data_IF_935678697560
#
_entry.id   IF_935678697560
#
_cell.length_a   1.000
_cell.length_b   1.000
_cell.length_c   1.000
_cell.angle_alpha   90.00
_cell.angle_beta   90.00
_cell.angle_gamma   90.00
#
_symmetry.space_group_name_H-M   'P 1'
#
loop_
_entity.id
_entity.type
_entity.pdbx_description
1 polymer ?
#
# COMPACT_ATOMS: atom_id res chain seq x y z
N UNK A 1 20.93 -8.67 8.53
CA UNK A 1 19.90 -7.79 8.69
C UNK A 1 18.30 -9.00 8.54
N UNK A 2 18.34 -9.65 7.89
CA UNK A 2 17.34 -10.60 6.98
C UNK A 2 17.08 -11.21 8.50
N UNK A 3 17.38 -11.72 9.43
CA UNK A 3 17.58 -12.05 10.39
C UNK A 3 16.74 -11.13 11.76
N UNK A 4 16.76 -10.21 11.68
CA UNK A 4 15.32 -9.08 12.79
C UNK A 4 14.27 -8.89 11.76
N UNK A 5 14.05 -8.78 10.62
CA UNK A 5 12.82 -8.83 9.60
C UNK A 5 11.92 -10.14 10.02
N UNK A 6 13.31 -11.21 9.66
CA UNK A 6 12.27 -12.58 9.84
C UNK A 6 11.60 -12.79 10.89
N UNK A 7 12.16 -12.30 11.95
CA UNK A 7 11.76 -12.39 13.36
C UNK A 7 10.07 -11.75 13.75
N UNK A 8 10.24 -10.52 13.36
CA UNK A 8 9.29 -9.90 13.11
C UNK A 8 8.07 -10.23 12.17
N UNK A 9 8.11 -10.70 11.04
CA UNK A 9 7.47 -11.66 10.21
C UNK A 9 6.91 -12.95 10.96
N UNK A 10 7.62 -14.05 11.82
CA UNK A 10 7.35 -15.20 12.78
C UNK A 10 6.91 -14.59 13.56
N UNK A 11 6.64 -13.58 14.33
CA UNK A 11 6.19 -13.06 15.62
C UNK A 11 4.20 -12.74 14.88
N UNK A 12 4.37 -12.03 14.14
CA UNK A 12 3.45 -11.15 13.24
C UNK A 12 2.44 -12.43 13.02
N UNK A 13 3.25 -13.95 12.38
CA UNK A 13 2.24 -14.85 11.85
C UNK A 13 1.87 -15.70 13.44
N UNK A 14 2.62 -15.94 13.71
CA UNK A 14 2.01 -16.56 15.04
C UNK A 14 1.32 -15.97 16.21
N UNK A 15 1.26 -14.62 16.14
CA UNK A 15 0.69 -14.08 17.09
C UNK A 15 -0.60 -13.54 17.13
N UNK A 16 -1.52 -13.58 17.61
CA UNK A 16 -2.91 -13.47 17.06
C UNK A 16 -3.05 -11.30 17.11
N UNK A 17 -2.25 -11.39 18.14
CA UNK A 17 -2.52 -9.74 18.04
C UNK A 17 -1.26 -9.15 18.79
N UNK A 18 -0.30 -8.99 17.59
CA UNK A 18 1.43 -8.56 17.97
C UNK A 18 1.38 -7.33 18.30
N UNK A 19 1.76 -6.90 19.47
CA UNK A 19 2.45 -5.22 19.40
C UNK A 19 4.13 -5.16 18.82
N UNK A 20 4.28 -4.31 18.27
CA UNK A 20 5.74 -3.88 18.04
C UNK A 20 5.75 -2.14 18.17
N UNK A 21 6.55 -2.35 19.44
CA UNK A 21 7.16 -1.03 20.14
C UNK A 21 8.47 -0.51 19.82
N UNK A 22 9.02 -1.34 19.19
CA UNK A 22 10.90 -0.75 18.45
C UNK A 22 11.03 -1.25 17.29
N UNK A 23 10.51 -0.42 16.66
CA UNK A 23 10.82 -0.74 14.89
C UNK A 23 11.56 0.23 14.12
N UNK A 24 11.93 1.52 14.62
CA UNK A 24 12.29 2.77 14.32
C UNK A 24 13.85 2.34 13.89
N UNK A 25 14.48 1.95 15.01
CA UNK A 25 15.95 1.69 15.49
C UNK A 25 16.41 1.12 13.79
N UNK A 26 15.64 0.12 13.16
CA UNK A 26 16.05 -1.06 12.45
C UNK A 26 16.21 -0.20 11.19
N UNK A 27 16.03 1.45 11.29
CA UNK A 27 16.51 2.67 9.86
C UNK A 27 18.05 2.88 10.09
N UNK A 28 18.80 1.99 9.68
CA UNK A 28 20.06 2.37 10.13
C UNK A 28 20.80 2.44 9.15
N UNK A 29 22.09 2.73 9.37
CA UNK A 29 23.22 2.90 7.63
C UNK A 29 23.13 1.60 7.10
N UNK A 30 23.09 0.26 7.66
CA UNK A 30 23.24 -0.82 7.36
C UNK A 30 21.98 -0.56 6.54
N UNK A 31 21.26 -0.99 6.59
CA UNK A 31 19.60 -0.99 6.46
C UNK A 31 19.34 -0.55 4.81
N UNK A 32 19.94 1.17 5.04
CA UNK A 32 19.72 2.16 3.89
C UNK A 32 20.22 2.20 3.17
N UNK A 33 22.02 1.22 3.16
CA UNK A 33 23.06 0.94 2.11
C UNK A 33 22.21 0.12 1.53
N UNK A 34 21.58 -1.14 2.25
CA UNK A 34 20.64 -2.18 1.24
C UNK A 34 20.45 -2.01 0.38
N UNK A 35 19.30 -1.18 0.77
CA UNK A 35 18.08 -0.54 0.21
C UNK A 35 18.31 0.50 -1.21
N UNK A 36 19.95 1.53 -0.86
CA UNK A 36 20.44 2.39 -2.17
C UNK A 36 20.76 0.87 -3.00
N UNK A 37 21.69 -0.31 -2.78
CA UNK A 37 22.15 -1.52 -3.45
C UNK A 37 20.77 -1.74 -4.46
N UNK A 38 19.24 -1.83 -4.30
CA UNK A 38 18.65 -2.78 -4.48
C UNK A 38 17.35 -1.57 -5.33
N UNK A 39 17.90 0.06 -5.23
CA UNK A 39 16.99 0.49 -6.06
C UNK A 39 17.75 0.67 -7.46
N UNK A 40 16.50 0.68 -8.74
CA UNK A 40 17.26 0.91 -9.93
C UNK A 40 17.43 2.20 -9.83
N UNK A 41 18.85 2.39 -10.73
CA UNK A 41 19.22 3.62 -10.76
C UNK A 41 18.94 3.76 -12.23
N UNK A 42 18.15 3.47 -13.03
CA UNK A 42 17.72 3.74 -14.60
C UNK A 42 15.98 4.91 -14.29
N UNK A 43 15.58 4.96 -13.03
CA UNK A 43 14.45 5.12 -12.19
C UNK A 43 14.44 6.92 -12.86
N UNK A 44 13.02 7.51 -12.90
CA UNK A 44 13.49 9.08 -13.02
C UNK A 44 13.41 9.53 -11.81
N UNK A 45 14.06 10.62 -12.07
CA UNK A 45 14.45 11.38 -10.09
C UNK A 45 13.66 12.33 -9.39
N UNK A 46 13.88 12.41 -8.74
CA UNK A 46 12.63 13.31 -8.06
C UNK A 46 13.15 15.32 -7.94
N UNK A 47 12.37 15.64 -7.25
CA UNK A 47 12.32 17.56 -7.51
C UNK A 47 13.53 17.96 -6.86
N UNK A 48 14.38 17.11 -6.35
CA UNK A 48 16.03 17.66 -6.19
C UNK A 48 16.79 17.11 -7.41
N UNK A 49 16.26 16.77 -8.09
CA UNK A 49 16.99 16.01 -9.42
C UNK A 49 18.34 15.28 -9.07
N UNK A 50 18.67 14.60 -8.01
CA UNK A 50 19.61 13.91 -7.59
C UNK A 50 19.35 12.54 -7.94
N UNK A 51 20.62 12.00 -9.07
CA UNK A 51 20.47 10.16 -9.83
C UNK A 51 21.32 9.70 -8.20
N UNK A 52 21.09 8.26 -8.58
CA UNK A 52 21.35 6.97 -8.08
C UNK A 52 23.24 7.15 -7.62
N UNK A 53 23.68 7.55 -9.06
CA UNK A 53 25.20 7.02 -9.12
C UNK A 53 25.76 9.17 -8.65
N UNK A 54 25.07 10.03 -8.68
CA UNK A 54 25.83 11.42 -8.18
C UNK A 54 25.36 10.58 -6.49
N UNK A 55 24.42 10.30 -5.90
CA UNK A 55 24.38 9.81 -4.58
C UNK A 55 25.50 9.20 -4.08
N UNK A 56 25.97 8.07 -4.97
CA UNK A 56 26.69 7.21 -4.34
C UNK A 56 28.08 7.67 -4.76
N UNK A 57 28.28 8.24 -5.15
CA UNK A 57 30.35 9.35 -4.61
C UNK A 57 30.42 9.53 -3.38
N UNK A 58 29.16 10.11 -2.80
CA UNK A 58 29.49 10.23 -0.91
C UNK A 58 28.79 9.43 -0.37
N UNK A 59 28.02 7.92 -0.63
CA UNK A 59 27.23 7.54 0.10
C UNK A 59 26.94 6.99 1.66
N UNK A 60 28.38 6.82 2.20
CA UNK A 60 28.45 6.61 3.85
C UNK A 60 28.43 8.19 4.31
N UNK A 61 28.87 9.07 3.76
CA UNK A 61 28.37 10.59 4.59
C UNK A 61 27.05 10.95 4.54
N UNK A 62 26.34 10.64 3.14
CA UNK A 62 25.15 10.81 2.32
C UNK A 62 24.20 9.98 3.88
N UNK A 63 24.16 8.77 3.80
CA UNK A 63 23.99 7.73 4.45
C UNK A 63 23.72 7.65 6.42
N UNK A 64 24.96 8.41 6.99
CA UNK A 64 25.10 8.53 7.82
C UNK A 64 24.82 9.99 8.78
N UNK A 65 24.27 10.81 7.81
CA UNK A 65 23.92 12.10 7.98
C UNK A 65 22.19 12.12 7.67
N UNK A 66 21.82 11.09 6.88
CA UNK A 66 20.48 10.74 7.06
C UNK A 66 19.84 9.83 7.92
N UNK A 67 20.75 9.62 8.74
CA UNK A 67 20.07 8.65 9.76
C UNK A 67 20.15 9.55 10.93
N UNK A 68 21.59 10.08 10.81
CA UNK A 68 21.54 11.38 12.19
C UNK A 68 19.78 12.24 11.94
N UNK A 69 19.94 13.20 10.53
CA UNK A 69 18.77 13.92 11.08
C UNK A 69 17.13 12.51 10.96
N UNK A 70 16.87 11.41 10.54
CA UNK A 70 16.13 11.04 11.21
C UNK A 70 16.18 10.67 12.69
N UNK A 71 17.26 10.12 13.62
CA UNK A 71 17.10 10.11 14.67
C UNK A 71 16.85 11.43 15.42
N UNK A 72 17.58 12.72 15.04
CA UNK A 72 16.61 13.86 15.56
C UNK A 72 15.48 14.32 15.38
N UNK A 73 14.64 13.57 14.28
CA UNK A 73 13.81 14.17 13.83
C UNK A 73 13.43 14.73 13.12
N UNK A 74 14.48 15.81 12.48
CA UNK A 74 15.08 16.73 11.47
C UNK A 74 14.61 16.34 10.34
N UNK A 75 14.65 15.30 10.63
CA UNK A 75 14.23 14.74 8.73
C UNK A 75 12.84 15.27 8.19
N UNK A 76 12.29 15.37 6.68
CA UNK A 76 11.67 16.30 6.35
C UNK A 76 11.40 15.60 4.82
N UNK A 77 10.83 15.00 4.66
CA UNK A 77 10.43 14.23 2.96
C UNK A 77 9.96 15.27 1.87
N UNK A 78 10.51 15.30 1.00
CA UNK A 78 10.15 16.11 -0.09
C UNK A 78 8.82 16.02 -0.59
N UNK A 79 8.60 17.51 -1.50
CA UNK A 79 7.09 16.89 -2.21
C UNK A 79 7.35 15.94 -3.66
N UNK A 80 6.81 14.93 -3.55
CA UNK A 80 6.55 14.27 -4.83
C UNK A 80 6.81 14.64 -5.81
N UNK A 81 7.40 14.97 -6.85
CA UNK A 81 7.20 15.43 -8.21
C UNK A 81 6.46 14.70 -9.22
N UNK A 82 5.27 15.64 -9.65
CA UNK A 82 4.08 14.82 -10.32
C UNK A 82 4.25 14.70 -11.59
N UNK A 83 4.32 14.07 -12.29
CA UNK A 83 4.36 13.63 -13.67
C UNK A 83 3.05 12.91 -14.00
N UNK A 84 2.57 12.89 -15.54
CA UNK A 84 1.43 12.42 -15.98
C UNK A 84 1.91 11.17 -17.41
N UNK A 85 1.22 10.31 -17.17
CA UNK A 85 1.84 9.44 -17.79
C UNK A 85 0.24 8.98 -18.77
N UNK A 86 0.12 9.21 -20.30
CA UNK A 86 -1.14 8.37 -20.62
C UNK A 86 -1.54 7.41 -20.91
N UNK A 87 -2.94 7.27 -20.41
CA UNK A 87 -3.43 5.55 -20.08
C UNK A 87 -4.39 5.26 -21.62
N UNK A 88 -4.45 4.37 -21.94
CA UNK A 88 -4.88 3.66 -23.50
C UNK A 88 -6.41 4.66 -23.25
N UNK A 89 -7.13 5.06 -22.56
CA UNK A 89 -7.94 5.63 -23.05
C UNK A 89 -8.28 7.13 -23.10
N UNK A 90 -6.83 7.34 -23.59
CA UNK A 90 -6.87 9.11 -23.51
C UNK A 90 -6.45 9.66 -22.00
N UNK A 91 -7.45 8.94 -21.21
CA UNK A 91 -7.34 10.11 -19.87
C UNK A 91 -5.58 9.90 -19.56
N UNK A 92 -4.70 10.62 -18.25
CA UNK A 92 -3.67 10.76 -18.06
C UNK A 92 -3.91 10.10 -16.47
N UNK A 93 -2.56 9.21 -16.07
CA UNK A 93 -2.27 8.97 -14.78
C UNK A 93 -1.60 9.99 -13.98
N UNK A 94 -1.74 10.70 -12.96
CA UNK A 94 -0.62 10.85 -12.32
C UNK A 94 0.10 10.29 -11.33
N UNK A 95 1.71 10.28 -11.40
CA UNK A 95 2.55 9.65 -10.98
C UNK A 95 3.73 10.54 -10.24
N UNK A 96 3.56 10.21 -9.07
CA UNK A 96 4.71 11.01 -7.74
C UNK A 96 5.67 10.13 -7.94
N UNK A 97 7.00 10.80 -7.80
CA UNK A 97 8.35 10.85 -8.25
C UNK A 97 9.17 11.29 -7.07
N UNK A 98 9.39 10.43 -5.48
CA UNK A 98 10.00 11.16 -4.55
C UNK A 98 11.62 11.15 -4.68
N UNK A 99 12.09 12.20 -3.99
CA UNK A 99 13.37 12.41 -4.09
C UNK A 99 14.46 11.08 -3.72
N UNK A 100 15.62 11.26 -3.61
CA UNK A 100 16.14 9.92 -4.02
C UNK A 100 16.74 9.09 -2.56
N UNK A 101 16.88 10.71 -1.72
CA UNK A 101 16.73 10.04 -0.01
C UNK A 101 15.50 9.19 0.54
N UNK A 102 14.66 10.09 -0.04
CA UNK A 102 13.28 9.89 0.24
C UNK A 102 12.86 7.84 -0.52
N UNK A 103 13.44 7.71 -1.45
CA UNK A 103 13.38 6.61 -2.03
C UNK A 103 13.73 5.44 -1.26
N UNK A 104 14.98 5.68 -0.83
CA UNK A 104 16.08 4.70 0.33
C UNK A 104 14.71 4.82 1.71
N UNK A 105 14.53 5.78 2.01
CA UNK A 105 13.70 5.45 3.74
C UNK A 105 12.23 4.75 3.34
N UNK A 106 11.93 5.27 2.03
CA UNK A 106 10.82 4.51 2.28
C UNK A 106 10.75 2.92 1.49
N UNK A 107 11.72 2.52 0.76
CA UNK A 107 12.17 1.53 0.85
C UNK A 107 12.25 0.61 2.00
N UNK A 108 12.75 1.09 3.20
CA UNK A 108 13.52 0.95 4.09
C UNK A 108 12.04 0.87 5.39
N UNK A 109 11.06 1.52 5.11
CA UNK A 109 9.64 1.72 6.17
C UNK A 109 8.60 0.34 5.27
N UNK A 110 8.62 0.42 4.11
CA UNK A 110 8.37 -0.44 3.18
C UNK A 110 8.57 -1.94 3.89
N UNK A 111 10.07 -2.32 3.71
CA UNK A 111 10.34 -3.79 4.28
C UNK A 111 10.13 -4.07 5.78
N UNK A 112 9.50 -2.62 6.52
CA UNK A 112 9.51 -3.26 8.04
C UNK A 112 8.19 -3.38 8.30
N UNK A 113 7.21 -2.42 7.03
CA UNK A 113 5.50 -3.28 7.03
C UNK A 113 5.09 -4.35 6.24
N UNK A 114 6.14 -4.89 5.30
CA UNK A 114 6.11 -6.04 5.03
C UNK A 114 6.33 -7.19 5.27
N UNK A 115 7.03 -6.89 6.92
CA UNK A 115 7.63 -8.31 7.39
C UNK A 115 6.28 -8.10 8.81
N UNK A 116 5.63 -7.00 8.80
CA UNK A 116 4.65 -6.82 10.01
C UNK A 116 2.64 -7.50 8.98
N UNK A 117 2.93 -7.14 8.17
CA UNK A 117 1.20 -6.90 6.68
C UNK A 117 1.38 -8.60 6.46
N UNK A 118 2.52 -8.70 5.75
CA UNK A 118 2.50 -9.68 4.93
C UNK A 118 1.82 -11.18 5.15
N UNK A 119 2.14 -11.74 6.65
CA UNK A 119 1.79 -12.88 7.03
C UNK A 119 0.62 -12.48 7.55
N UNK A 120 -0.55 -11.54 7.73
CA UNK A 120 -1.20 -11.05 7.83
C UNK A 120 -2.73 -11.11 6.85
N UNK A 121 -2.31 -10.42 5.23
CA UNK A 121 -2.81 -10.28 4.23
C UNK A 121 -3.41 -11.67 4.17
N UNK A 122 -5.02 -11.72 3.93
CA UNK A 122 -5.74 -12.71 3.41
C UNK A 122 -5.27 -13.17 2.07
N UNK A 123 -5.63 -14.51 1.88
CA UNK A 123 -5.18 -15.04 0.27
C UNK A 123 -5.80 -15.02 -0.76
N UNK A 124 -7.17 -13.90 -1.07
CA UNK A 124 -7.75 -13.10 -1.78
C UNK A 124 -6.85 -12.07 -2.19
N UNK A 125 -5.59 -11.32 -1.33
CA UNK A 125 -5.38 -10.32 -2.13
C UNK A 125 -3.53 -11.06 -2.65
N UNK A 126 -3.95 -10.33 -3.69
CA UNK A 126 -3.08 -10.63 -4.85
C UNK A 126 -1.96 -9.48 -4.90
N UNK A 127 -2.40 -7.50 -5.63
CA UNK A 127 -1.49 -6.81 -6.32
C UNK A 127 -0.36 -6.91 -5.23
N UNK A 128 0.45 -6.08 -5.72
CA UNK A 128 1.73 -5.68 -4.73
C UNK A 128 2.03 -6.28 -3.75
N UNK A 129 1.65 -7.55 -3.27
CA UNK A 129 2.71 -8.84 -2.96
C UNK A 129 3.46 -9.61 -3.55
N UNK A 130 4.65 -9.93 -2.77
CA UNK A 130 6.12 -10.69 -2.97
C UNK A 130 5.47 -12.17 -3.63
N UNK A 131 5.57 -12.47 -4.55
CA UNK A 131 5.52 -13.99 -5.04
C UNK A 131 4.17 -14.14 -5.93
N UNK A 132 3.45 -13.16 -5.59
CA UNK A 132 1.82 -13.40 -6.31
C UNK A 132 1.72 -12.44 -7.39
N UNK A 133 0.87 -12.21 -8.27
CA UNK A 133 0.89 -11.86 -9.59
C UNK A 133 -0.32 -11.49 -10.32
N UNK A 134 -0.92 -11.13 -11.61
CA UNK A 134 -2.68 -10.85 -11.85
C UNK A 134 -2.66 -12.32 -12.49
N UNK A 135 -1.93 -13.01 -13.04
CA UNK A 135 -2.23 -14.67 -13.54
C UNK A 135 -2.68 -15.38 -11.97
N UNK A 136 -1.86 -15.30 -11.02
CA UNK A 136 -2.72 -16.36 -10.02
C UNK A 136 -4.01 -15.21 -9.28
N UNK A 137 -4.25 -14.36 -9.27
CA UNK A 137 -5.56 -13.97 -9.41
C UNK A 137 -6.84 -14.72 -10.31
N UNK A 138 -6.20 -14.69 -11.24
CA UNK A 138 -7.28 -14.68 -12.76
C UNK A 138 -7.32 -16.35 -12.53
N UNK A 139 -6.32 -17.07 -12.32
CA UNK A 139 -6.53 -18.68 -12.24
C UNK A 139 -7.50 -18.90 -11.01
N UNK A 140 -6.96 -18.49 -10.03
CA UNK A 140 -8.20 -18.50 -8.47
C UNK A 140 -9.84 -18.35 -9.01
N UNK A 141 -10.12 -16.74 -9.71
CA UNK A 141 -11.29 -16.47 -10.16
C UNK A 141 -11.54 -17.37 -11.56
N UNK A 142 -10.72 -18.16 -11.80
CA UNK A 142 -11.47 -19.18 -12.96
C UNK A 142 -12.13 -20.57 -12.34
N UNK A 143 -11.22 -20.95 -11.73
CA UNK A 143 -10.90 -21.69 -10.59
C UNK A 143 -12.42 -21.52 -9.77
N UNK A 144 -12.47 -20.69 -9.37
CA UNK A 144 -13.74 -20.68 -8.28
C UNK A 144 -15.18 -20.31 -9.64
N UNK A 145 -14.86 -19.82 -10.34
CA UNK A 145 -16.08 -19.89 -11.54
C UNK A 145 -16.71 -21.51 -12.34
N UNK A 146 -15.31 -22.05 -12.50
CA UNK A 146 -15.77 -23.43 -13.09
C UNK A 146 -15.84 -24.14 -12.26
N UNK A 147 -15.62 -24.50 -10.49
CA UNK A 147 -15.26 -25.72 -10.18
C UNK A 147 -16.74 -25.19 -8.76
N UNK A 148 -17.34 -23.98 -8.49
CA UNK A 148 -17.67 -23.58 -7.08
C UNK A 148 -19.49 -23.14 -7.52
N UNK A 149 -19.40 -23.42 -8.58
CA UNK A 149 -21.21 -22.68 -8.50
C UNK A 149 -21.57 -21.38 -8.83
N UNK A 150 -20.75 -20.94 -8.76
CA UNK A 150 -20.62 -19.12 -9.32
C UNK A 150 -21.83 -18.80 -10.57
N UNK A 151 -22.76 -18.11 -9.70
CA UNK A 151 -23.60 -17.50 -11.47
C UNK A 151 -23.52 -16.23 -11.59
N UNK A 152 -23.36 -15.00 -10.28
CA UNK A 152 -23.52 -14.30 -10.18
C UNK A 152 -21.85 -12.85 -9.71
N UNK A 153 -21.42 -12.59 -10.05
CA UNK A 153 -19.79 -11.89 -10.13
C UNK A 153 -20.42 -10.21 -10.08
N UNK A 154 -19.92 -9.65 -8.81
CA UNK A 154 -19.50 -8.14 -8.39
C UNK A 154 -18.33 -7.77 -9.50
N UNK A 155 -18.11 -7.13 -10.24
CA UNK A 155 -17.21 -6.89 -10.77
C UNK A 155 -16.86 -5.25 -10.41
N UNK A 156 -15.92 -4.39 -9.38
CA UNK A 156 -15.72 -3.28 -8.65
C UNK A 156 -14.51 -2.75 -9.23
N UNK A 157 -14.45 -1.58 -9.17
CA UNK A 157 -12.85 -0.60 -9.21
C UNK A 157 -13.27 0.47 -8.49
N UNK A 158 -12.17 0.61 -7.45
CA UNK A 158 -12.27 2.30 -6.32
C UNK A 158 -11.90 3.27 -7.09
N UNK A 159 -12.63 4.26 -7.07
CA UNK A 159 -12.53 5.66 -7.84
C UNK A 159 -11.41 6.22 -7.21
N UNK A 160 -10.47 6.60 -8.07
CA UNK A 160 -9.45 7.37 -7.57
C UNK A 160 -8.85 6.83 -6.49
N UNK A 161 -8.43 5.52 -6.11
CA UNK A 161 -8.37 5.12 -4.77
C UNK A 161 -7.14 5.76 -3.86
N UNK A 162 -5.98 5.82 -4.41
CA UNK A 162 -4.48 6.47 -4.11
C UNK A 162 -5.00 8.09 -3.38
N UNK A 163 -5.74 8.56 -4.24
CA UNK A 163 -6.29 9.72 -4.29
C UNK A 163 -7.00 10.25 -2.90
N UNK A 164 -7.51 9.21 -2.83
CA UNK A 164 -8.99 9.71 -1.63
C UNK A 164 -8.51 8.64 0.20
N UNK A 165 -7.44 7.80 0.05
CA UNK A 165 -6.96 7.45 1.03
C UNK A 165 -7.31 7.99 2.48
N UNK A 166 -8.08 7.91 3.27
CA UNK A 166 -8.13 8.86 4.60
C UNK A 166 -6.45 8.59 5.13
N UNK A 167 -5.65 9.35 5.82
CA UNK A 167 -4.71 9.72 6.24
C UNK A 167 -4.86 8.99 7.75
N UNK A 168 -6.26 9.62 8.29
CA UNK A 168 -6.81 8.98 9.62
C UNK A 168 -6.47 7.69 9.59
N UNK A 169 -7.56 7.33 8.83
CA UNK A 169 -7.71 6.08 8.71
C UNK A 169 -6.65 4.92 8.50
N UNK A 170 -5.96 5.15 7.53
CA UNK A 170 -4.33 4.64 7.37
C UNK A 170 -3.98 4.57 8.68
N UNK A 171 -3.40 5.79 9.56
CA UNK A 171 -2.67 5.35 10.94
C UNK A 171 -3.73 5.15 11.94
N UNK A 172 -4.98 4.48 11.62
CA UNK A 172 -5.48 4.07 12.75
C UNK A 172 -5.20 2.15 12.23
N UNK A 173 -5.01 2.44 11.34
CA UNK A 173 -5.11 0.67 10.73
C UNK A 173 -3.83 0.17 10.99
N UNK A 174 -2.68 1.04 10.96
CA UNK A 174 -0.97 1.07 11.44
C UNK A 174 -0.89 0.85 12.95
N UNK A 175 -1.98 1.47 13.76
CA UNK A 175 -1.71 1.93 14.88
C UNK A 175 -2.62 0.17 15.86
N UNK A 176 -3.01 -0.89 14.75
CA UNK A 176 -3.31 -1.71 15.31
C UNK A 176 -2.30 -3.05 15.45
N UNK A 177 -1.16 -2.76 15.18
CA UNK A 177 -0.05 -3.52 15.07
C UNK A 177 1.20 -2.89 15.91
N UNK A 178 1.46 -1.25 15.16
CA UNK A 178 2.82 -0.86 15.34
C UNK A 178 2.49 0.37 16.35
N UNK A 179 3.19 -0.07 17.45
CA UNK A 179 2.79 0.78 18.93
C UNK A 179 4.80 1.97 19.20
N UNK A 180 4.98 1.45 18.03
CA UNK A 180 6.48 2.59 17.83
C UNK A 180 6.47 3.75 17.51
N UNK A 181 5.94 5.33 18.23
CA UNK A 181 5.74 6.69 17.75
C UNK A 181 6.33 7.14 16.77
N UNK A 182 7.40 6.79 16.73
CA UNK A 182 8.46 7.19 15.50
C UNK A 182 8.52 6.81 14.36
N UNK A 183 7.90 5.44 14.42
CA UNK A 183 7.76 4.46 12.91
C UNK A 183 6.60 5.35 12.53
N UNK A 184 5.70 5.60 13.24
CA UNK A 184 4.20 6.61 12.97
C UNK A 184 4.71 7.47 12.34
N UNK A 185 5.65 8.43 13.31
CA UNK A 185 5.66 9.89 12.77
C UNK A 185 6.33 9.84 11.50
N UNK A 186 6.72 9.08 11.11
CA UNK A 186 7.63 8.99 9.83
C UNK A 186 7.04 8.41 8.58
N UNK A 187 6.13 7.43 9.08
CA UNK A 187 4.64 7.42 7.88
C UNK A 187 3.66 8.41 7.94
N UNK A 188 3.46 9.04 8.74
CA UNK A 188 2.62 10.09 8.24
C UNK A 188 3.30 11.55 7.82
N UNK A 189 4.17 11.81 8.11
CA UNK A 189 5.07 12.79 7.47
C UNK A 189 5.25 12.05 5.69
N UNK A 190 5.58 11.19 5.75
CA UNK A 190 4.94 10.96 4.00
C UNK A 190 3.99 11.33 3.34
N UNK A 191 3.14 10.96 4.15
CA UNK A 191 1.42 10.92 3.88
C UNK A 191 1.29 12.71 3.62
N UNK A 192 1.75 13.31 4.39
CA UNK A 192 1.41 14.72 4.22
C UNK A 192 2.91 15.30 3.44
N UNK A 193 3.76 14.60 3.13
CA UNK A 193 4.69 15.54 1.96
C UNK A 193 4.16 16.50 1.03
N UNK A 194 3.18 16.06 0.20
CA UNK A 194 2.58 16.96 -0.75
C UNK A 194 3.00 16.45 -2.27
N UNK A 195 2.49 17.01 -2.91
CA UNK A 195 3.16 16.96 -4.60
C UNK A 195 3.43 18.62 -5.21
N UNK A 196 4.01 18.25 -6.42
CA UNK A 196 4.78 19.37 -6.66
C UNK A 196 4.31 19.46 -8.45
N UNK A 197 3.43 20.09 -9.15
CA UNK A 197 3.44 19.69 -10.19
C UNK A 197 3.39 21.32 -10.87
N UNK A 198 4.16 21.51 -11.87
CA UNK A 198 4.81 22.41 -12.81
C UNK A 198 5.19 24.16 -11.45
N UNK A 199 6.23 23.40 -10.57
CA UNK A 199 6.44 24.28 -9.56
C UNK A 199 5.59 24.96 -8.37
N UNK A 200 4.38 24.34 -8.53
CA UNK A 200 2.98 24.28 -7.76
C UNK A 200 3.34 23.85 -6.28
N UNK A 201 3.24 23.88 -4.94
CA UNK A 201 3.03 23.00 -4.17
C UNK A 201 1.55 22.65 -3.88
N UNK A 202 1.26 22.04 -3.84
CA UNK A 202 -0.42 20.50 -3.53
C UNK A 202 0.12 19.81 -1.95
N UNK A 203 -0.46 20.50 -1.38
CA UNK A 203 -0.73 20.18 0.21
C UNK A 203 -1.08 18.60 0.41
N UNK A 204 -1.10 17.46 1.11
CA UNK A 204 -1.71 16.30 0.70
C UNK A 204 -2.40 16.01 1.71
N UNK A 205 -3.98 16.34 2.13
CA UNK A 205 -4.33 15.81 3.38
C UNK A 205 -4.84 14.57 3.29
N UNK A 206 -5.25 13.74 2.08
CA UNK A 206 -5.71 12.53 1.84
C UNK A 206 -4.46 12.07 1.20
N UNK A 207 -4.81 10.65 0.96
CA UNK A 207 -4.02 9.80 -0.32
C UNK A 207 -2.77 9.29 -0.05
N UNK A 208 -2.22 8.92 -1.21
CA UNK A 208 -0.59 8.74 -1.26
C UNK A 208 -0.64 8.50 -2.30
N UNK A 209 1.02 8.97 -2.41
CA UNK A 209 1.27 10.02 -4.20
C UNK A 209 1.74 8.33 -5.10
N UNK A 210 0.72 7.97 -5.61
CA UNK A 210 0.92 6.87 -6.79
C UNK A 210 2.01 6.75 -7.41
N UNK A 211 3.17 5.96 -7.35
CA UNK A 211 4.41 5.81 -7.86
C UNK A 211 5.40 5.95 -6.77
N UNK A 212 5.41 6.68 -5.92
CA UNK A 212 5.77 6.34 -4.22
C UNK A 212 6.63 4.55 -3.69
N UNK A 213 7.18 4.32 -3.07
CA UNK A 213 7.84 3.31 -3.25
C UNK A 213 7.08 2.44 -1.62
N UNK A 214 6.23 3.43 -0.95
CA UNK A 214 5.78 2.92 0.23
C UNK A 214 4.11 2.94 -0.23
N UNK A 215 3.83 3.44 -1.25
CA UNK A 215 2.10 3.58 -1.87
C UNK A 215 2.21 2.02 -1.71
N UNK A 216 2.17 1.38 -2.04
CA UNK A 216 1.79 -0.28 -2.46
C UNK A 216 1.48 -0.85 -1.25
N UNK A 217 2.37 -1.12 -0.67
CA UNK A 217 2.22 -2.06 0.40
C UNK A 217 0.91 -0.71 1.57
N UNK A 218 0.63 0.66 1.68
CA UNK A 218 0.04 1.04 2.64
C UNK A 218 -1.29 1.09 1.80
N UNK A 219 -1.73 1.04 0.07
CA UNK A 219 -2.99 0.31 -0.54
C UNK A 219 -2.96 -1.01 0.55
N UNK A 220 -2.48 -1.72 0.24
CA UNK A 220 -2.32 -3.23 0.72
C UNK A 220 -3.00 -3.05 2.24
N UNK A 221 -2.79 -2.21 2.79
CA UNK A 221 -2.59 -2.93 4.53
C UNK A 221 -4.33 -1.38 4.65
N UNK A 222 -4.37 -0.71 3.81
CA UNK A 222 -6.21 -0.30 3.54
C UNK A 222 -7.39 -1.30 3.00
N UNK A 223 -6.64 -1.98 1.96
CA UNK A 223 -7.76 -2.87 1.29
C UNK A 223 -7.68 -3.86 2.34
N UNK A 224 -7.16 -4.54 3.12
CA UNK A 224 -7.24 -5.40 4.08
C UNK A 224 -8.04 -5.01 4.96
N UNK A 225 -8.06 -3.97 5.19
CA UNK A 225 -8.64 -3.43 6.81
C UNK A 225 -10.50 -3.26 6.36
N UNK A 226 -10.31 -2.29 5.34
CA UNK A 226 -11.35 -1.66 4.71
C UNK A 226 -12.55 -2.74 3.91
N UNK A 227 -11.61 -3.76 3.24
CA UNK A 227 -12.53 -4.90 2.18
C UNK A 227 -12.53 -6.25 2.42
N UNK A 228 -10.69 -6.75 2.64
CA UNK A 228 -11.12 -8.44 3.07
C UNK A 228 -10.99 -9.01 4.44
N UNK A 229 -10.63 -8.19 5.30
CA UNK A 229 -11.79 -8.29 6.78
C UNK A 229 -13.06 -8.33 6.77
N UNK A 230 -13.95 -7.06 6.29
CA UNK A 230 -15.09 -7.31 6.57
C UNK A 230 -15.71 -8.37 5.32
N UNK A 231 -14.93 -8.72 4.00
CA UNK A 231 -15.86 -9.55 3.40
C UNK A 231 -15.73 -10.75 4.34
N UNK A 232 -14.61 -11.13 4.72
CA UNK A 232 -14.27 -12.55 5.74
C UNK A 232 -15.30 -12.44 6.80
N UNK A 233 -15.37 -11.52 7.57
CA UNK A 233 -16.41 -11.51 8.88
C UNK A 233 -17.74 -11.07 8.83
N UNK A 234 -17.68 -10.09 8.04
CA UNK A 234 -19.24 -9.91 7.51
C UNK A 234 -20.43 -10.46 6.72
N UNK A 235 -19.56 -10.73 5.90
CA UNK A 235 -20.40 -11.13 4.28
C UNK A 235 -20.25 -12.58 4.40
N UNK A 236 -19.68 -13.32 4.26
CA UNK A 236 -19.53 -14.82 4.38
C UNK A 236 -20.44 -15.13 5.23
N UNK A 237 -20.39 -15.10 6.02
CA UNK A 237 -21.49 -15.45 6.92
C UNK A 237 -23.21 -15.09 7.03
N UNK A 238 -23.45 -14.37 6.18
CA UNK A 238 -24.53 -13.85 5.43
C UNK A 238 -25.11 -14.24 3.96
N UNK A 239 -24.22 -15.33 3.24
CA UNK A 239 -24.34 -15.66 2.34
C UNK A 239 -24.69 -17.09 2.44
N UNK A 240 -25.98 -17.32 1.86
CA UNK A 240 -26.62 -18.09 1.83
C UNK A 240 -26.07 -19.70 0.69
N UNK A 241 -25.32 -19.19 0.15
CA UNK A 241 -24.49 -20.19 -0.83
C UNK A 241 -23.13 -19.60 -1.17
N UNK A 242 -22.50 -20.40 -1.95
CA UNK A 242 -20.69 -20.46 -1.95
C UNK A 242 -20.40 -18.77 -2.85
N UNK A 243 -19.36 -18.19 -1.91
CA UNK A 243 -18.68 -16.98 -2.25
C UNK A 243 -17.33 -16.98 -2.29
N UNK A 244 -16.73 -16.14 -3.09
CA UNK A 244 -15.59 -16.03 -2.99
C UNK A 244 -15.25 -14.15 -3.47
N UNK A 245 -13.89 -13.81 -3.16
CA UNK A 245 -12.90 -12.62 -3.98
C UNK A 245 -12.27 -12.96 -3.96
N UNK A 246 -11.45 -11.78 -5.11
CA UNK A 246 -10.19 -11.95 -5.49
C UNK A 246 -9.75 -10.31 -5.35
N UNK A 247 -8.77 -9.65 -4.99
CA UNK A 247 -8.33 -8.41 -4.97
C UNK A 247 -7.21 -8.52 -5.77
N UNK A 248 -6.84 -7.47 -6.62
CA UNK A 248 -5.50 -7.40 -7.06
C UNK A 248 -5.26 -5.45 -6.51
N UNK A 249 -4.94 -5.08 -5.98
CA UNK A 249 -4.61 -3.72 -5.83
C UNK A 249 -6.20 -3.05 -4.95
N UNK A 250 -6.81 -2.09 -6.16
CA UNK A 250 -8.32 -1.51 -6.05
C UNK A 250 -9.29 -2.11 -6.83
N UNK A 251 -8.44 -2.98 -8.02
CA UNK A 251 -9.45 -3.32 -8.45
C UNK A 251 -9.57 -5.01 -7.71
N UNK A 252 -11.21 -5.29 -7.27
CA UNK A 252 -11.91 -6.42 -7.54
C UNK A 252 -13.09 -6.98 -7.45
N UNK A 253 -12.67 -8.62 -7.70
CA UNK A 253 -14.20 -9.26 -7.60
C UNK A 253 -14.44 -10.06 -6.72
N UNK A 254 -15.75 -9.96 -6.30
CA UNK A 254 -16.56 -10.74 -5.77
C UNK A 254 -17.90 -11.77 -6.56
N UNK A 255 -17.56 -13.12 -6.21
CA UNK A 255 -18.30 -14.05 -7.11
C UNK A 255 -19.53 -14.64 -5.84
N UNK A 256 -20.79 -14.82 -6.28
CA UNK A 256 -21.75 -15.51 -5.47
C UNK A 256 -22.50 -16.76 -6.41
N UNK A 257 -22.76 -17.66 -5.73
CA UNK A 257 -23.91 -18.58 -6.09
C UNK A 257 -25.09 -18.21 -6.13
N UNK A 258 -25.74 -17.33 -5.31
CA UNK A 258 -27.07 -16.81 -5.67
C UNK A 258 -27.31 -15.09 -5.85
N UNK A 259 -28.43 -14.99 -6.76
CA UNK A 259 -28.61 -13.41 -6.77
C UNK A 259 -28.53 -12.12 -5.91
N UNK A 260 -29.39 -13.09 -4.63
CA UNK A 260 -29.76 -12.41 -3.68
C UNK A 260 -28.95 -11.75 -2.80
N UNK A 261 -27.46 -12.80 -2.70
CA UNK A 261 -26.26 -12.51 -2.23
C UNK A 261 -25.46 -11.49 -2.57
N UNK A 262 -25.58 -11.41 -4.22
CA UNK A 262 -25.18 -10.43 -5.20
C UNK A 262 -25.27 -9.40 -4.55
N UNK A 263 -26.36 -8.84 -4.83
CA UNK A 263 -27.32 -7.47 -4.69
C UNK A 263 -26.86 -7.10 -2.87
N UNK A 264 -27.35 -7.92 -2.34
CA UNK A 264 -27.44 -7.40 -1.26
C UNK A 264 -25.94 -6.88 -1.08
N UNK A 265 -24.42 -8.28 -0.73
CA UNK A 265 -23.04 -7.63 -1.34
C UNK A 265 -22.97 -6.58 -1.50
N UNK A 266 -23.28 -6.17 -2.71
CA UNK A 266 -22.95 -4.85 -3.12
C UNK A 266 -23.87 -3.11 -2.65
N UNK A 267 -25.34 -3.44 -2.22
CA UNK A 267 -25.51 -2.40 -1.30
C UNK A 267 -24.76 -2.36 -0.38
N UNK A 268 -24.04 -3.50 0.78
CA UNK A 268 -23.36 -3.32 1.72
C UNK A 268 -21.93 -2.75 1.51
N UNK A 269 -21.47 -2.98 0.52
CA UNK A 269 -20.54 -2.77 -0.36
C UNK A 269 -20.26 -1.25 -0.37
N UNK A 270 -21.38 -0.55 -1.04
CA UNK A 270 -21.35 0.78 -1.27
C UNK A 270 -21.24 2.00 0.06
N UNK A 271 -21.96 1.08 1.30
CA UNK A 271 -22.15 2.02 2.49
C UNK A 271 -20.65 1.57 3.29
N UNK A 272 -20.29 0.44 2.97
CA UNK A 272 -18.91 -0.10 3.41
C UNK A 272 -17.70 0.91 3.13
N UNK A 273 -17.61 1.24 1.95
CA UNK A 273 -16.55 2.11 1.93
C UNK A 273 -16.91 3.50 1.59
N UNK A 274 -17.47 4.14 1.74
CA UNK A 274 -18.28 5.39 2.00
C UNK A 274 -17.90 6.02 3.04
N UNK A 275 -17.51 4.97 4.60
CA UNK A 275 -17.71 4.74 5.85
C UNK A 275 -15.75 5.24 5.74
N UNK A 276 -15.23 4.67 4.70
CA UNK A 276 -13.71 4.99 4.46
C UNK A 276 -13.18 6.11 3.51
N UNK A 277 -13.58 7.00 3.56
CA UNK A 277 -13.71 8.18 2.41
C UNK A 277 -13.73 7.34 0.92
N UNK A 278 -14.04 6.35 0.74
CA UNK A 278 -13.94 5.57 -0.14
C UNK A 278 -15.40 5.74 -1.09
N UNK A 279 -15.31 5.41 -2.68
CA UNK A 279 -16.19 5.30 -3.98
C UNK A 279 -16.18 4.65 -4.91
N UNK A 280 -17.30 3.53 -5.18
CA UNK A 280 -16.92 2.99 -6.28
C UNK A 280 -16.84 3.34 -7.49
N UNK A 281 -16.22 3.27 -8.78
CA UNK A 281 -16.44 3.64 -9.92
C UNK A 281 -18.11 3.13 -10.40
N UNK A 282 -18.96 4.25 -10.53
CA UNK A 282 -19.92 3.78 -11.75
C UNK A 282 -18.96 3.55 -13.33
N UNK A 283 -19.22 2.11 -13.20
CA UNK A 283 -18.73 1.90 -14.89
C UNK A 283 -20.24 2.28 -15.55
N UNK A 284 -20.36 3.17 -17.00
CA UNK A 284 -21.81 3.50 -17.77
C UNK A 284 -21.58 1.81 -18.15
N UNK A 285 -22.90 1.56 -18.59
CA UNK A 285 -23.08 0.24 -19.38
C UNK A 285 -23.21 0.03 -20.52
#
# INVERSE_FOLDING_TARGET
MGTKLERIMEISATTPKPEFTSLYHLINVEMLKQCHKELDGSKAVGIDKVTKAEYEEHLEENLTNLVSKLKNKAYKPLPSLRVFIPKANGKKRPLGIASYEDKIVQLAVKKILEAIYEPRFLHCMYGFRPNRGCHDAIKEVQYQINNRCINYVVDSDIKGFFDHMSHEWMMEFLRLYIKDSNLLWLINKYLKAGVMTDGVFEESEEGSAQGNIISPILANIYMHNVLTLWYKFAIIGRTTGHSFMAVYADDFIAGFQHKEDAESYYALLRERLRKFNLELEERAD
#
